data_IF_632109461095
#
_entry.id   IF_632109461095
#
_cell.length_a   1.000
_cell.length_b   1.000
_cell.length_c   1.000
_cell.angle_alpha   90.00
_cell.angle_beta   90.00
_cell.angle_gamma   90.00
#
_symmetry.space_group_name_H-M   'P 1'
#
loop_
_entity.id
_entity.type
_entity.pdbx_description
1 polymer ?
#
# COMPACT_ATOMS: atom_id res chain seq x y z
N UNK A 1 -19.81 -31.09 4.51
CA UNK A 1 -18.22 -30.50 4.04
C UNK A 1 -18.36 -29.29 3.37
N UNK A 2 -18.49 -28.14 4.01
CA UNK A 2 -19.22 -26.48 3.78
C UNK A 2 -17.47 -26.29 2.48
N UNK A 3 -18.01 -26.00 1.50
CA UNK A 3 -17.32 -25.87 1.03
C UNK A 3 -16.65 -24.65 1.29
N UNK A 4 -16.08 -23.61 2.14
CA UNK A 4 -15.68 -22.19 2.10
C UNK A 4 -15.40 -21.76 0.85
N UNK A 5 -16.39 -20.82 0.58
CA UNK A 5 -16.13 -19.49 -0.82
C UNK A 5 -14.63 -19.01 -0.96
N UNK A 6 -13.58 -19.80 -0.92
CA UNK A 6 -12.45 -18.96 -0.74
C UNK A 6 -12.92 -17.54 -1.51
N UNK A 7 -13.06 -16.31 -0.86
CA UNK A 7 -12.40 -14.79 -1.28
C UNK A 7 -11.60 -15.08 -1.93
N UNK A 8 -12.04 -14.52 -3.33
CA UNK A 8 -11.18 -14.61 -4.38
C UNK A 8 -9.81 -13.47 -4.12
N UNK A 9 -8.61 -12.85 -3.54
CA UNK A 9 -7.85 -11.56 -3.69
C UNK A 9 -8.57 -10.92 -4.67
N UNK A 10 -8.45 -9.39 -4.37
CA UNK A 10 -9.49 -8.03 -4.91
C UNK A 10 -8.13 -8.47 -6.71
N UNK A 11 -8.32 -8.55 -7.58
CA UNK A 11 -7.38 -8.13 -8.29
C UNK A 11 -7.72 -6.77 -8.71
N UNK A 12 -6.28 -6.65 -9.58
CA UNK A 12 -5.86 -5.37 -10.33
C UNK A 12 -7.11 -5.06 -11.62
N UNK A 13 -7.23 -3.21 -11.83
CA UNK A 13 -8.59 -2.96 -12.19
C UNK A 13 -9.88 -3.09 -11.60
N UNK A 14 -10.04 -3.88 -10.38
CA UNK A 14 -11.31 -4.16 -10.03
C UNK A 14 -11.22 -3.03 -9.06
N UNK A 15 -12.72 -2.79 -8.15
CA UNK A 15 -12.71 -1.59 -6.99
C UNK A 15 -12.08 -2.24 -5.64
N UNK A 16 -11.37 -1.55 -5.54
CA UNK A 16 -10.78 -2.04 -3.85
C UNK A 16 -11.69 -2.38 -2.68
N UNK A 17 -11.69 -3.34 -1.96
CA UNK A 17 -12.54 -3.55 -0.80
C UNK A 17 -12.82 -2.32 0.06
N UNK A 18 -13.74 -1.36 0.53
CA UNK A 18 -13.92 -1.16 1.57
C UNK A 18 -14.13 -1.21 3.15
N UNK A 19 -13.78 -0.91 3.99
CA UNK A 19 -13.83 -0.95 5.41
C UNK A 19 -13.57 0.11 6.30
N UNK A 20 -14.55 0.47 7.34
CA UNK A 20 -14.57 1.13 8.08
C UNK A 20 -14.41 0.84 9.45
N UNK A 21 -12.92 1.29 10.10
CA UNK A 21 -12.18 0.44 11.44
C UNK A 21 -11.50 1.44 12.10
N UNK A 22 -10.72 1.08 13.11
CA UNK A 22 -10.32 2.06 14.17
C UNK A 22 -9.12 2.07 13.41
N UNK A 23 -8.18 3.30 13.53
CA UNK A 23 -6.57 3.70 13.31
C UNK A 23 -5.91 4.64 14.78
N UNK A 24 -4.88 4.25 14.43
CA UNK A 24 -4.56 4.92 15.42
C UNK A 24 -3.46 5.99 14.63
N UNK A 25 -3.61 7.61 14.92
CA UNK A 25 -2.72 8.70 14.35
C UNK A 25 -2.73 9.65 14.98
N UNK A 26 -1.48 10.22 15.38
CA UNK A 26 -1.44 11.71 15.86
C UNK A 26 -1.52 11.05 17.67
N UNK A 27 -0.95 9.73 18.01
CA UNK A 27 -1.66 9.24 19.35
C UNK A 27 -2.84 9.53 19.73
N UNK A 28 -3.81 9.76 19.09
CA UNK A 28 -5.14 9.46 18.71
C UNK A 28 -5.83 8.29 18.40
N UNK A 29 -7.20 8.05 18.86
CA UNK A 29 -7.95 6.84 18.19
C UNK A 29 -9.43 7.57 16.96
N UNK A 30 -9.19 7.05 15.67
CA UNK A 30 -9.76 8.22 14.61
C UNK A 30 -10.71 6.34 14.16
N UNK A 31 -11.74 6.54 13.43
CA UNK A 31 -12.39 6.03 12.60
C UNK A 31 -11.41 6.17 11.14
N UNK A 32 -10.92 5.13 10.50
CA UNK A 32 -10.67 5.05 9.28
C UNK A 32 -11.41 4.03 7.96
N UNK A 33 -11.89 4.87 7.12
CA UNK A 33 -12.47 4.01 6.21
C UNK A 33 -11.51 4.25 4.50
N UNK A 34 -11.51 3.70 3.79
CA UNK A 34 -11.30 3.94 2.86
C UNK A 34 -11.94 4.64 1.64
N UNK A 35 -13.41 4.23 1.47
CA UNK A 35 -14.05 5.11 0.66
C UNK A 35 -13.68 7.07 1.43
N UNK A 36 -13.11 7.31 2.37
CA UNK A 36 -13.24 8.67 2.72
C UNK A 36 -11.91 9.58 2.35
N UNK A 37 -10.53 8.96 1.49
CA UNK A 37 -10.07 8.98 0.74
C UNK A 37 -10.36 9.29 -0.76
N UNK A 38 -11.35 9.21 -1.44
CA UNK A 38 -12.07 9.30 -2.52
C UNK A 38 -11.30 10.56 -3.33
N UNK A 39 -11.08 10.78 -4.68
CA UNK A 39 -10.09 11.51 -5.11
C UNK A 39 -8.39 11.77 -4.67
N UNK A 40 -8.09 10.87 -4.23
CA UNK A 40 -6.61 10.38 -3.46
C UNK A 40 -6.42 9.40 -3.97
N UNK A 41 -4.89 9.52 -4.58
CA UNK A 41 -4.61 7.47 -4.31
C UNK A 41 -4.15 7.13 -2.97
N UNK A 42 -4.06 5.74 -2.90
CA UNK A 42 -4.14 5.55 -1.24
C UNK A 42 -3.00 3.84 -1.48
N UNK A 43 -1.94 4.34 -1.04
CA UNK A 43 -0.82 3.07 -0.38
C UNK A 43 -1.35 2.48 0.84
N UNK A 44 -1.81 1.02 0.70
CA UNK A 44 -2.51 0.50 1.55
C UNK A 44 -1.85 -0.72 1.84
N UNK A 45 -1.07 -1.06 3.06
CA UNK A 45 -0.23 -1.81 2.94
C UNK A 45 -0.49 -2.42 4.49
N UNK A 46 -0.18 -4.05 4.28
CA UNK A 46 -0.94 -4.84 5.47
C UNK A 46 1.03 -5.46 6.01
N UNK A 47 0.95 -5.34 7.37
CA UNK A 47 1.89 -6.23 7.76
C UNK A 47 1.54 -7.42 8.96
N UNK A 48 2.43 -8.29 9.70
CA UNK A 48 1.92 -9.39 10.31
C UNK A 48 1.14 -8.78 11.39
N UNK A 49 2.56 -8.02 12.39
CA UNK A 49 2.45 -7.80 14.08
C UNK A 49 3.04 -6.78 14.76
N UNK A 50 2.45 -6.18 15.63
CA UNK A 50 3.09 -5.13 15.75
C UNK A 50 4.43 -5.98 16.99
N UNK A 51 5.52 -5.16 17.15
CA UNK A 51 6.22 -5.66 18.33
C UNK A 51 7.47 -7.09 17.91
N UNK A 52 7.37 -6.70 16.22
CA UNK A 52 8.41 -7.45 15.35
C UNK A 52 9.38 -7.07 14.47
N UNK A 53 10.20 -7.82 13.88
CA UNK A 53 11.57 -6.98 13.56
C UNK A 53 11.51 -6.22 11.75
N UNK A 54 10.81 -7.16 10.71
CA UNK A 54 10.61 -6.61 10.04
C UNK A 54 10.44 -5.65 9.98
N UNK A 55 9.34 -5.42 9.93
CA UNK A 55 7.25 -4.80 10.38
C UNK A 55 7.63 -3.52 10.67
N UNK A 56 8.78 -2.76 11.73
CA UNK A 56 9.04 -1.55 11.90
C UNK A 56 10.09 -0.97 11.37
N UNK A 57 11.02 -1.78 10.28
CA UNK A 57 11.56 -1.14 9.28
C UNK A 57 10.76 -0.76 8.20
N UNK A 58 9.62 -1.08 7.80
CA UNK A 58 8.95 -1.01 6.62
C UNK A 58 7.97 0.58 7.02
N UNK A 59 7.57 0.45 8.44
CA UNK A 59 6.66 1.45 8.85
C UNK A 59 7.46 2.94 9.10
N UNK A 60 8.14 2.32 9.63
CA UNK A 60 8.95 3.93 9.95
C UNK A 60 9.92 4.32 8.64
N UNK A 61 10.15 3.68 7.47
CA UNK A 61 10.67 3.62 6.02
C UNK A 61 9.40 4.76 5.68
N UNK A 62 8.51 4.23 5.33
CA UNK A 62 6.97 4.66 4.94
C UNK A 62 6.61 6.20 5.20
N UNK A 63 6.92 6.13 6.68
CA UNK A 63 6.88 7.35 7.11
C UNK A 63 8.06 8.57 7.53
N UNK A 64 8.94 8.28 7.01
CA UNK A 64 10.12 8.98 6.69
C UNK A 64 10.03 9.79 5.06
N UNK A 65 8.97 8.90 4.63
CA UNK A 65 9.11 9.24 3.22
C UNK A 65 7.89 9.38 2.83
N UNK A 66 6.95 10.21 4.22
CA UNK A 66 5.37 10.33 3.51
C UNK A 66 5.37 11.46 2.70
N UNK A 67 5.96 12.54 3.01
CA UNK A 67 5.96 14.12 2.53
C UNK A 67 6.38 13.93 0.92
N UNK A 68 6.83 12.74 0.51
CA UNK A 68 6.99 12.54 -0.79
C UNK A 68 5.34 11.85 -1.64
N UNK A 69 4.87 10.91 -1.08
CA UNK A 69 3.70 10.38 -1.12
C UNK A 69 2.56 11.67 -1.08
N UNK A 70 2.77 12.60 0.05
CA UNK A 70 1.91 13.60 0.33
C UNK A 70 1.95 14.43 -1.15
N UNK A 71 2.92 14.60 -1.87
CA UNK A 71 3.27 15.47 -3.22
C UNK A 71 2.53 14.95 -4.07
N UNK A 72 2.69 13.44 -3.98
CA UNK A 72 1.97 12.77 -4.94
C UNK A 72 0.05 12.57 -5.04
N UNK A 73 -0.25 13.28 -4.39
CA UNK A 73 -1.66 13.15 -3.67
C UNK A 73 -2.29 12.16 -3.47
N UNK A 74 -1.77 11.35 -2.29
CA UNK A 74 -1.24 9.74 -2.03
C UNK A 74 -1.50 9.84 -0.29
N UNK A 75 -2.17 8.94 -0.23
CA UNK A 75 -2.34 8.51 1.47
C UNK A 75 -1.79 7.36 1.43
N UNK A 76 -1.18 7.09 3.15
CA UNK A 76 -0.66 5.74 3.55
C UNK A 76 -0.95 5.10 3.97
N UNK A 77 -1.58 3.96 4.71
CA UNK A 77 -2.55 3.21 5.33
C UNK A 77 -1.27 2.01 5.95
N UNK A 78 -1.21 2.13 7.39
CA UNK A 78 -0.54 0.57 7.38
C UNK A 78 -1.76 -0.29 8.22
N UNK A 79 -1.86 -1.23 7.80
CA UNK A 79 -3.27 -2.51 8.61
C UNK A 79 -2.33 -3.63 9.10
N UNK A 80 -2.40 -4.05 10.62
CA UNK A 80 -2.25 -5.28 10.70
C UNK A 80 -3.60 -5.81 11.74
N UNK A 81 -3.58 -6.89 11.99
CA UNK A 81 -4.92 -7.43 12.58
C UNK A 81 -4.49 -7.26 14.47
N UNK A 82 -3.45 -6.17 14.73
CA UNK A 82 -3.19 -5.93 16.08
C UNK A 82 -4.90 -5.39 16.88
N UNK A 83 -5.05 -4.84 18.04
CA UNK A 83 -5.56 -3.71 18.67
C UNK A 83 -4.93 -2.68 18.55
N UNK A 84 -5.69 -1.55 18.12
CA UNK A 84 -5.53 -0.12 18.24
C UNK A 84 -4.68 -0.14 19.43
N UNK A 85 -4.87 -0.37 20.74
CA UNK A 85 -3.91 -0.42 22.11
C UNK A 85 -2.84 -0.87 21.99
N UNK A 86 -2.72 -2.07 21.02
CA UNK A 86 -0.75 -2.51 20.79
C UNK A 86 -1.01 -1.69 19.83
N UNK A 87 -1.13 -0.86 18.85
CA UNK A 87 -0.70 0.32 17.69
C UNK A 87 -0.03 1.45 18.68
N UNK A 88 -0.78 2.24 19.47
CA UNK A 88 -0.80 2.83 20.16
C UNK A 88 0.45 2.86 20.74
N UNK A 89 0.75 1.58 21.94
CA UNK A 89 1.62 1.37 22.69
C UNK A 89 3.29 1.52 21.78
N UNK A 90 2.86 0.60 20.37
CA UNK A 90 4.07 0.45 19.30
C UNK A 90 4.65 2.33 19.35
N UNK A 91 3.84 2.67 18.97
CA UNK A 91 4.05 4.53 18.58
C UNK A 91 4.99 5.16 19.44
N UNK A 92 3.91 4.88 20.78
CA UNK A 92 4.81 5.64 22.19
C UNK A 92 6.13 4.97 22.39
N UNK A 93 6.82 3.67 21.96
CA UNK A 93 7.90 3.12 22.12
C UNK A 93 9.01 3.70 20.86
N UNK A 94 9.73 4.11 21.89
CA UNK A 94 11.39 4.78 20.96
C UNK A 94 11.73 3.98 19.72
N UNK A 95 12.05 4.26 18.70
CA UNK A 95 12.82 3.72 17.77
C UNK A 95 13.67 2.86 17.78
N UNK A 96 14.84 3.38 18.74
CA UNK A 96 16.11 2.59 19.27
C UNK A 96 15.53 1.34 19.88
N UNK A 97 14.69 1.35 20.62
CA UNK A 97 13.88 -0.10 21.46
C UNK A 97 13.14 -0.79 20.86
N UNK A 98 13.10 -0.48 19.58
CA UNK A 98 11.95 -1.25 18.38
C UNK A 98 10.67 -1.23 18.17
N UNK A 99 10.68 0.01 18.98
CA UNK A 99 9.22 1.19 18.15
C UNK A 99 9.08 1.47 17.21
N UNK A 100 8.13 2.39 17.06
CA UNK A 100 7.58 3.04 15.64
C UNK A 100 8.00 4.42 16.03
N UNK A 101 7.72 5.09 17.59
CA UNK A 101 7.82 6.51 17.37
C UNK A 101 6.44 7.16 16.72
N UNK A 102 6.68 8.40 16.38
CA UNK A 102 5.44 9.36 15.57
C UNK A 102 5.42 8.69 14.08
N UNK A 103 4.22 8.61 13.89
CA UNK A 103 4.06 8.36 12.43
C UNK A 103 3.27 9.57 11.22
N UNK A 104 3.90 9.20 10.50
CA UNK A 104 3.07 10.39 9.64
C UNK A 104 1.92 10.13 8.89
N UNK A 105 1.15 8.94 9.34
CA UNK A 105 0.17 7.78 8.64
C UNK A 105 -0.71 7.20 10.06
N UNK A 106 -1.87 7.06 9.44
CA UNK A 106 -2.33 5.97 10.33
C UNK A 106 -2.28 4.68 9.86
N UNK A 107 -2.05 4.15 11.24
CA UNK A 107 -1.95 2.37 11.52
C UNK A 107 -3.68 2.04 11.99
N UNK A 108 -3.72 1.39 11.39
CA UNK A 108 -4.91 1.03 11.22
C UNK A 108 -5.24 -0.72 11.89
N UNK A 109 -6.53 -1.06 12.87
CA UNK A 109 -6.47 -2.21 13.75
C UNK A 109 -7.44 -3.07 13.06
N UNK A 110 -7.40 -4.10 12.37
CA UNK A 110 -7.95 -4.91 11.56
C UNK A 110 -8.26 -6.01 12.68
N UNK A 111 -8.29 -6.12 14.16
CA UNK A 111 -8.47 -6.93 14.88
C UNK A 111 -9.45 -8.06 14.58
N UNK A 112 -10.51 -7.82 13.59
CA UNK A 112 -11.70 -8.71 13.18
C UNK A 112 -10.97 -9.48 12.15
N UNK A 113 -9.90 -9.23 11.08
CA UNK A 113 -9.60 -9.83 10.64
C UNK A 113 -10.08 -9.71 9.20
N UNK A 114 -10.94 -8.94 9.15
CA UNK A 114 -12.39 -8.55 8.05
C UNK A 114 -11.37 -8.08 7.02
N UNK A 115 -10.43 -6.91 6.77
CA UNK A 115 -9.72 -6.44 5.92
C UNK A 115 -8.85 -7.24 5.30
N UNK A 116 -8.07 -7.50 6.40
CA UNK A 116 -6.94 -8.82 5.76
C UNK A 116 -7.26 -9.95 4.98
N UNK A 117 -8.82 -10.64 5.14
CA UNK A 117 -9.47 -11.65 4.29
C UNK A 117 -10.02 -11.36 2.92
N UNK A 118 -10.36 -9.97 3.26
CA UNK A 118 -11.11 -9.43 2.10
C UNK A 118 -9.74 -8.81 0.89
N UNK A 119 -9.06 -8.89 0.83
CA UNK A 119 -7.96 -8.32 0.85
C UNK A 119 -6.93 -9.44 0.52
N UNK A 120 -7.33 -10.58 0.33
CA UNK A 120 -6.81 -11.81 0.11
C UNK A 120 -4.94 -12.11 0.48
N UNK A 121 -4.97 -11.39 1.59
CA UNK A 121 -3.31 -11.49 2.42
C UNK A 121 -3.62 -12.33 4.24
N UNK A 122 -4.96 -12.67 4.57
CA UNK A 122 -4.70 -13.42 5.91
C UNK A 122 -4.43 -14.83 5.20
N UNK A 123 -3.23 -14.93 5.95
CA UNK A 123 -2.46 -16.53 5.89
C UNK A 123 -3.28 -17.44 6.89
N UNK A 124 -2.75 -18.84 6.62
CA UNK A 124 -3.71 -19.37 7.56
C UNK A 124 -3.16 -19.74 8.86
N UNK A 125 -2.30 -18.79 9.29
CA UNK A 125 -1.39 -18.68 11.02
C UNK A 125 -2.11 -17.57 11.21
N UNK A 126 -3.21 -16.93 10.85
CA UNK A 126 -4.23 -16.13 11.30
C UNK A 126 -3.42 -14.56 11.05
N UNK A 127 -2.64 -14.30 10.56
CA UNK A 127 -1.58 -13.05 10.44
C UNK A 127 -1.78 -12.84 9.25
N UNK A 128 -1.30 -11.13 8.96
CA UNK A 128 -1.62 -10.77 7.77
C UNK A 128 -0.14 -10.99 6.51
N UNK A 129 0.17 -11.35 5.44
CA UNK A 129 0.84 -10.96 4.73
C UNK A 129 1.28 -10.05 4.39
N UNK A 130 2.25 -9.38 3.55
CA UNK A 130 3.15 -8.30 3.63
C UNK A 130 2.67 -8.03 1.86
N UNK A 131 1.42 -7.56 2.37
CA UNK A 131 0.27 -7.27 0.95
C UNK A 131 0.96 -5.21 1.12
N UNK A 132 0.53 -5.27 -0.38
CA UNK A 132 0.76 -3.54 -0.63
C UNK A 132 -0.09 -3.64 -1.97
N UNK A 133 -1.33 -2.28 -2.03
CA UNK A 133 -1.81 -2.56 -2.80
C UNK A 133 -1.78 -0.58 -3.33
N UNK A 134 -1.63 -0.32 -4.29
CA UNK A 134 -1.75 0.86 -5.26
C UNK A 134 -3.43 1.72 -5.30
N UNK A 135 -4.23 2.17 -4.44
CA UNK A 135 -5.26 2.44 -5.39
C UNK A 135 -5.53 3.59 -5.76
N UNK A 136 -6.28 4.03 -6.98
CA UNK A 136 -6.46 5.00 -7.68
C UNK A 136 -7.54 6.25 -7.12
N UNK A 137 -7.66 7.58 -7.66
CA UNK A 137 -8.85 8.40 -7.15
C UNK A 137 -9.83 7.88 -7.14
N UNK A 138 -10.31 6.50 -8.02
CA UNK A 138 -11.34 6.51 -8.41
C UNK A 138 -11.79 5.19 -7.25
N UNK A 139 -11.26 4.50 -6.54
CA UNK A 139 -10.96 3.42 -5.72
C UNK A 139 -10.56 2.63 -6.41
N UNK A 140 -10.00 2.26 -7.63
CA UNK A 140 -9.94 0.87 -8.37
C UNK A 140 -8.39 0.79 -8.00
N UNK A 141 -7.98 -0.80 -7.48
CA UNK A 141 -6.59 -1.33 -7.65
C UNK A 141 -6.07 -1.33 -8.83
N UNK A 142 -4.82 -0.36 -9.06
CA UNK A 142 -3.83 -0.47 -9.81
C UNK A 142 -2.92 -0.99 -10.11
N UNK A 143 -2.24 -1.31 -8.94
CA UNK A 143 -0.54 -2.20 -8.63
C UNK A 143 -1.25 -3.28 -7.26
N UNK A 144 -0.70 -4.70 -7.21
CA UNK A 144 -0.19 -5.07 -6.18
C UNK A 144 0.86 -6.01 -5.90
N UNK A 145 1.42 -6.36 -4.79
CA UNK A 145 2.51 -6.94 -4.29
C UNK A 145 2.08 -7.83 -3.15
N UNK A 146 2.61 -8.77 -3.08
CA UNK A 146 2.24 -9.49 -1.88
C UNK A 146 3.66 -10.42 -1.54
N UNK A 147 4.35 -10.33 -0.07
CA UNK A 147 5.66 -10.55 -0.06
C UNK A 147 5.37 -11.58 1.40
N UNK A 148 5.88 -12.76 1.15
CA UNK A 148 5.81 -13.43 2.11
C UNK A 148 6.68 -12.62 3.64
N UNK A 149 6.76 -13.32 4.48
CA UNK A 149 6.72 -12.90 6.44
C UNK A 149 8.19 -12.17 6.07
N UNK A 150 9.14 -13.00 5.43
CA UNK A 150 10.62 -12.93 6.07
C UNK A 150 11.37 -11.70 5.30
N UNK A 151 10.85 -10.96 4.34
CA UNK A 151 11.50 -9.73 3.91
C UNK A 151 10.38 -9.22 3.45
N UNK A 152 11.35 -7.92 3.93
CA UNK A 152 10.37 -6.37 3.60
C UNK A 152 10.25 -6.05 2.07
N UNK A 153 9.02 -4.49 2.03
CA UNK A 153 9.40 -4.22 1.05
C UNK A 153 10.16 -3.01 0.58
N UNK A 154 10.06 -2.41 -0.44
CA UNK A 154 11.14 -1.45 -0.96
C UNK A 154 9.99 -0.37 -1.41
N UNK A 155 10.10 1.05 -0.36
CA UNK A 155 9.42 2.29 -0.52
C UNK A 155 10.12 2.81 -1.70
N UNK A 156 11.42 2.77 -2.45
CA UNK A 156 11.72 3.49 -3.71
C UNK A 156 10.81 3.05 -4.85
N UNK A 157 10.47 1.22 -5.03
CA UNK A 157 9.72 0.60 -6.08
C UNK A 157 8.28 1.18 -5.95
N UNK A 158 7.83 1.27 -4.17
CA UNK A 158 6.39 1.73 -4.31
C UNK A 158 6.15 3.32 -5.09
N UNK A 159 7.09 4.15 -4.45
CA UNK A 159 7.11 5.86 -5.32
C UNK A 159 7.36 5.23 -6.39
N UNK A 160 7.98 5.11 -7.36
CA UNK A 160 8.34 4.95 -8.82
C UNK A 160 7.14 4.04 -9.47
N UNK A 161 6.45 2.90 -9.02
CA UNK A 161 4.89 2.78 -9.31
C UNK A 161 4.04 3.40 -9.76
N UNK A 162 3.82 4.08 -8.27
CA UNK A 162 3.07 5.38 -7.99
C UNK A 162 3.24 6.21 -9.26
N UNK A 163 4.53 6.55 -9.20
CA UNK A 163 4.48 7.82 -10.42
C UNK A 163 4.27 7.07 -12.25
N UNK A 164 5.12 6.12 -12.17
CA UNK A 164 4.36 5.60 -13.14
C UNK A 164 2.75 5.53 -13.37
N UNK A 165 1.99 4.83 -12.54
CA UNK A 165 0.49 5.29 -12.39
C UNK A 165 0.09 6.43 -13.11
N UNK A 166 0.52 7.51 -12.08
CA UNK A 166 0.10 8.70 -12.43
C UNK A 166 0.44 9.34 -13.62
N UNK A 167 1.60 8.58 -14.59
CA UNK A 167 1.97 9.44 -15.73
C UNK A 167 0.98 8.60 -16.64
N UNK A 168 0.72 7.40 -17.01
CA UNK A 168 -0.27 6.94 -17.59
C UNK A 168 -1.98 7.64 -17.55
N UNK A 169 -1.88 7.89 -15.90
CA UNK A 169 -3.27 8.41 -16.05
C UNK A 169 -3.39 9.60 -16.43
N UNK A 170 -2.20 10.55 -16.73
CA UNK A 170 -2.27 12.10 -17.51
C UNK A 170 -1.86 12.20 -19.04
N UNK A 171 -1.52 10.74 -19.37
CA UNK A 171 -0.67 10.56 -20.77
C UNK A 171 -1.43 9.36 -21.42
N UNK A 172 -2.89 9.31 -21.31
CA UNK A 172 -3.13 8.47 -21.62
C UNK A 172 -2.61 7.82 -23.11
N UNK A 173 -2.28 8.44 -23.98
CA UNK A 173 -1.29 7.80 -25.18
C UNK A 173 -0.25 7.19 -25.17
N UNK A 174 0.39 7.52 -24.34
CA UNK A 174 1.91 6.62 -24.12
C UNK A 174 1.90 5.92 -22.74
N UNK A 175 2.71 4.93 -22.81
CA UNK A 175 2.96 3.75 -21.49
C UNK A 175 4.42 4.07 -21.23
N UNK A 176 4.18 4.05 -19.94
CA UNK A 176 5.75 3.71 -19.01
C UNK A 176 6.82 2.09 -19.56
N UNK A 177 7.54 1.88 -20.22
CA UNK A 177 8.62 1.00 -20.45
C UNK A 177 9.09 0.02 -19.21
N UNK A 178 9.52 -1.25 -19.06
CA UNK A 178 9.83 -1.78 -17.77
C UNK A 178 11.03 -0.61 -17.45
N UNK A 179 10.95 -0.87 -15.84
CA UNK A 179 12.05 -0.08 -14.79
C UNK A 179 11.46 1.80 -14.56
N UNK A 180 10.94 2.21 -15.72
CA UNK A 180 10.71 3.17 -16.12
C UNK A 180 10.59 4.68 -14.91
N UNK A 181 11.45 5.75 -15.08
CA UNK A 181 11.27 6.12 -14.11
C UNK A 181 10.98 7.70 -14.22
N UNK A 182 10.48 9.03 -13.83
CA UNK A 182 10.17 10.31 -14.02
C UNK A 182 11.18 10.88 -14.57
N UNK A 183 11.01 11.37 -15.93
CA UNK A 183 12.11 12.05 -16.87
C UNK A 183 12.46 10.64 -18.28
N UNK A 184 12.52 9.50 -18.22
CA UNK A 184 12.76 8.65 -19.27
C UNK A 184 12.09 8.88 -20.10
N UNK A 185 12.19 8.24 -21.20
CA UNK A 185 11.13 8.54 -22.53
C UNK A 185 10.18 6.97 -21.85
N UNK A 186 9.28 7.47 -22.34
CA UNK A 186 7.55 6.92 -22.80
C UNK A 186 7.93 6.18 -24.61
N UNK A 187 6.62 5.45 -24.69
CA UNK A 187 6.35 4.92 -25.91
C UNK A 187 4.95 4.91 -25.99
N UNK A 188 4.45 5.17 -27.51
CA UNK A 188 3.01 5.00 -28.10
C UNK A 188 3.01 3.73 -28.21
N UNK A 189 1.88 3.39 -27.70
CA UNK A 189 1.50 1.84 -27.68
C UNK A 189 0.24 1.40 -29.07
N UNK A 190 1.62 1.62 -30.03
CA UNK A 190 1.05 1.47 -31.45
C UNK A 190 1.86 0.81 -32.22
N UNK A 191 2.08 0.09 -33.34
CA UNK A 191 3.32 -0.63 -34.15
C UNK A 191 4.24 0.20 -35.11
N UNK A 192 4.02 1.56 -35.17
CA UNK A 192 4.78 2.26 -36.14
C UNK A 192 5.48 3.60 -34.59
N UNK A 193 4.55 3.70 -33.81
CA UNK A 193 4.66 4.74 -32.64
C UNK A 193 5.72 4.27 -31.71
N UNK A 194 5.76 2.93 -31.39
CA UNK A 194 6.76 1.83 -30.65
C UNK A 194 8.40 2.14 -30.76
N UNK A 195 8.19 2.46 -32.42
CA UNK A 195 9.39 2.15 -32.96
C UNK A 195 10.74 3.52 -32.80
N UNK A 196 10.09 4.43 -32.68
CA UNK A 196 10.72 5.35 -32.40
C UNK A 196 11.39 5.39 -30.89
N UNK A 197 10.89 4.61 -30.27
CA UNK A 197 11.76 3.74 -28.66
C UNK A 197 12.42 2.75 -29.20
N UNK A 198 12.56 1.88 -29.37
CA UNK A 198 12.90 0.47 -30.01
C UNK A 198 14.25 0.82 -30.30
N UNK A 199 13.92 2.38 -31.71
CA UNK A 199 15.59 2.42 -32.29
C UNK A 199 16.63 3.11 -31.54
N UNK A 200 15.98 3.41 -29.79
CA UNK A 200 16.85 4.75 -29.33
C UNK A 200 16.87 3.87 -28.09
N UNK A 201 17.28 2.60 -27.82
CA UNK A 201 17.75 1.65 -26.49
C UNK A 201 18.74 0.63 -27.02
#
# INVERSE_FOLDING_TARGET
MIMKLMMQAPLVGNAAPDFNVTAVYDQEFIDVSLSKYKGKYVVLFFYPLDFTFVCPTEITAFSDRYEEFKKLNTEVLGVSIDSQFSHLAWVQTPRNEGGLGDLAYPLVSDLKREVSEAYGVLSDEGVALRGLYIIDKEGIIQHSTINNLAFGRNVDETLRVLQALQYVQDNPDEVCPAGWKPGDKTMKPDPEGSKEYFSAI
#
